data_IF_237013820209
#
_entry.id   IF_237013820209
#
_cell.length_a   1.000
_cell.length_b   1.000
_cell.length_c   1.000
_cell.angle_alpha   90.00
_cell.angle_beta   90.00
_cell.angle_gamma   90.00
#
_symmetry.space_group_name_H-M   'P 1'
#
loop_
_entity.id
_entity.type
_entity.pdbx_description
1 polymer ?
#
# COMPACT_ATOMS: atom_id res chain seq x y z
N UNK A 1 -7.00 17.82 -13.26
CA UNK A 1 -6.38 17.04 -12.96
C UNK A 1 -6.56 15.99 -14.07
N UNK A 2 -7.54 14.82 -13.54
CA UNK A 2 -7.45 13.48 -14.52
C UNK A 2 -9.13 12.99 -14.53
N UNK A 3 -10.46 13.63 -13.81
CA UNK A 3 -11.39 13.32 -14.09
C UNK A 3 -11.61 14.34 -15.50
N UNK A 4 -11.99 13.58 -16.21
CA UNK A 4 -11.96 14.72 -17.52
C UNK A 4 -12.10 14.10 -19.05
N UNK A 5 -13.02 14.07 -19.77
CA UNK A 5 -12.76 13.08 -21.04
C UNK A 5 -11.86 13.72 -21.92
N UNK A 6 -11.27 14.60 -21.74
CA UNK A 6 -9.58 15.13 -22.21
C UNK A 6 -8.58 15.82 -21.53
N UNK A 7 -7.41 15.17 -21.09
CA UNK A 7 -6.62 15.86 -21.12
C UNK A 7 -5.33 16.18 -21.97
N UNK A 8 -4.33 17.56 -21.89
CA UNK A 8 -3.30 17.91 -22.12
C UNK A 8 -2.29 17.38 -20.93
N UNK A 9 -1.10 16.72 -21.32
CA UNK A 9 0.29 15.97 -21.04
C UNK A 9 1.11 16.47 -21.66
N UNK A 10 2.30 16.42 -20.44
CA UNK A 10 4.28 16.28 -21.49
C UNK A 10 3.87 14.73 -21.64
N UNK A 11 4.67 14.59 -22.83
CA UNK A 11 4.86 13.43 -23.84
C UNK A 11 5.63 12.58 -22.91
N UNK A 12 6.23 12.86 -22.30
CA UNK A 12 7.26 12.57 -21.73
C UNK A 12 6.57 11.88 -20.20
N UNK A 13 5.72 12.22 -20.07
CA UNK A 13 4.43 11.35 -18.91
C UNK A 13 3.48 10.38 -19.73
N UNK A 14 3.49 10.06 -20.50
CA UNK A 14 2.83 8.91 -21.25
C UNK A 14 3.60 7.71 -21.60
N UNK A 15 2.94 6.89 -21.12
CA UNK A 15 3.52 5.43 -21.15
C UNK A 15 2.22 4.58 -21.65
N UNK A 16 3.31 3.62 -22.55
CA UNK A 16 2.07 2.46 -23.35
C UNK A 16 1.52 1.32 -22.18
N UNK A 17 0.31 1.49 -22.10
CA UNK A 17 -0.57 0.64 -21.28
C UNK A 17 -0.17 -1.01 -21.66
N UNK A 18 0.22 -1.82 -20.66
CA UNK A 18 0.22 -3.09 -20.78
C UNK A 18 -1.11 -3.87 -21.42
N UNK A 19 -0.41 -4.66 -22.39
CA UNK A 19 -2.03 -5.04 -23.93
C UNK A 19 -2.82 -5.81 -22.77
N UNK A 20 -2.30 -6.82 -21.88
CA UNK A 20 -3.19 -7.64 -21.26
C UNK A 20 -4.12 -7.02 -20.40
N UNK A 21 -3.98 -5.68 -19.50
CA UNK A 21 -5.36 -4.96 -19.28
C UNK A 21 -6.17 -3.95 -20.08
N UNK A 22 -7.13 -4.07 -19.41
CA UNK A 22 -8.30 -3.11 -20.01
C UNK A 22 -7.76 -1.27 -19.63
N UNK A 23 -8.78 -0.50 -20.14
CA UNK A 23 -8.34 0.98 -19.50
C UNK A 23 -8.86 1.18 -18.21
N UNK A 24 -9.39 0.88 -17.53
CA UNK A 24 -10.71 1.24 -16.26
C UNK A 24 -9.10 0.02 -15.44
N UNK A 25 -8.54 -0.93 -15.76
CA UNK A 25 -7.57 -1.43 -14.70
C UNK A 25 -6.42 -0.95 -15.03
N UNK A 26 -6.06 -0.43 -16.20
CA UNK A 26 -4.80 0.87 -16.19
C UNK A 26 -4.92 2.05 -15.36
N UNK A 27 -5.87 2.77 -15.27
CA UNK A 27 -5.93 3.63 -15.00
C UNK A 27 -6.65 3.24 -12.93
N UNK A 28 -6.58 1.85 -12.67
CA UNK A 28 -6.38 1.60 -11.13
C UNK A 28 -4.97 1.46 -10.65
N UNK A 29 -4.52 1.01 -11.19
CA UNK A 29 -2.86 0.87 -10.58
C UNK A 29 -1.96 1.59 -10.57
N UNK A 30 -1.83 2.39 -12.02
CA UNK A 30 -0.34 3.20 -12.03
C UNK A 30 0.03 4.29 -11.36
N UNK A 31 -0.26 4.84 -10.13
CA UNK A 31 -0.22 5.67 -9.37
C UNK A 31 0.03 4.87 -8.10
N UNK A 32 -0.97 3.36 -7.70
CA UNK A 32 -0.88 3.31 -6.30
C UNK A 32 0.31 1.99 -6.43
N UNK A 33 0.63 1.27 -8.12
CA UNK A 33 1.82 0.64 -8.22
C UNK A 33 3.34 1.32 -8.40
N UNK A 34 2.96 2.67 -8.95
CA UNK A 34 4.13 3.17 -8.57
C UNK A 34 4.78 3.20 -7.27
N UNK A 35 3.71 3.96 -6.03
CA UNK A 35 4.21 4.40 -4.75
C UNK A 35 4.70 3.20 -4.08
N UNK A 36 3.74 2.00 -4.44
CA UNK A 36 4.18 1.08 -3.81
C UNK A 36 5.46 0.49 -3.82
N UNK A 37 5.94 0.69 -5.44
CA UNK A 37 7.48 0.09 -5.57
C UNK A 37 8.71 1.02 -5.25
N UNK A 38 8.04 2.20 -5.32
CA UNK A 38 9.16 3.26 -4.44
C UNK A 38 8.97 3.23 -3.15
N UNK A 39 8.19 2.70 -2.58
CA UNK A 39 8.09 2.29 -0.98
C UNK A 39 8.98 1.18 -0.59
N UNK A 40 8.97 0.22 -1.32
CA UNK A 40 9.07 -1.23 -0.67
C UNK A 40 10.74 -1.49 -1.52
N UNK A 41 10.60 -1.10 -3.00
CA UNK A 41 12.04 -1.67 -3.72
C UNK A 41 13.42 0.07 -3.59
N UNK A 42 12.89 0.80 -3.97
CA UNK A 42 13.70 2.29 -4.14
C UNK A 42 13.92 2.39 -2.45
N UNK A 43 12.97 2.49 -1.39
CA UNK A 43 12.94 3.07 -0.16
C UNK A 43 13.77 2.18 0.60
N UNK A 44 12.36 0.89 0.95
CA UNK A 44 12.78 0.06 1.57
C UNK A 44 14.03 -1.09 1.94
N UNK A 45 14.07 -0.90 0.46
CA UNK A 45 15.44 -2.44 -0.38
C UNK A 45 15.10 -3.50 0.29
N UNK A 46 13.67 -3.76 -0.05
CA UNK A 46 13.42 -5.14 0.62
C UNK A 46 13.89 -6.44 -0.11
N UNK A 47 14.16 -7.26 1.09
CA UNK A 47 14.55 -8.29 0.25
C UNK A 47 14.06 -10.06 0.64
N UNK A 48 14.22 -10.64 0.03
CA UNK A 48 13.17 -12.33 0.16
C UNK A 48 13.25 -12.82 1.50
N UNK A 49 12.37 -13.01 2.19
CA UNK A 49 12.79 -13.60 3.03
C UNK A 49 11.83 -12.90 4.69
N UNK A 50 12.53 -11.28 4.01
CA UNK A 50 11.74 -10.24 5.16
C UNK A 50 10.28 -10.49 5.74
N UNK A 51 9.92 -10.03 6.91
CA UNK A 51 8.78 -9.82 6.93
C UNK A 51 8.40 -8.64 7.24
N UNK A 52 7.14 -8.49 6.04
CA UNK A 52 6.54 -7.14 5.81
C UNK A 52 5.27 -6.60 6.64
N UNK A 53 5.03 -5.42 7.50
CA UNK A 53 3.46 -5.55 7.61
C UNK A 53 3.11 -4.17 6.53
N UNK A 54 2.09 -4.57 5.97
CA UNK A 54 0.94 -3.43 5.23
C UNK A 54 -0.26 -2.87 6.12
N UNK A 55 -0.20 -2.00 6.28
CA UNK A 55 -1.60 -0.93 6.59
C UNK A 55 -2.26 -1.29 5.76
N UNK A 56 -3.36 -1.53 6.31
CA UNK A 56 -4.77 -1.04 5.19
C UNK A 56 -4.45 -2.16 3.71
N UNK A 57 -4.91 -3.06 3.90
CA UNK A 57 -5.52 -4.42 2.96
C UNK A 57 -5.75 -3.51 1.61
N UNK A 58 -6.67 -3.32 2.18
CA UNK A 58 -7.99 -2.69 0.90
C UNK A 58 -8.13 -1.10 0.33
N UNK A 59 -6.54 -0.49 1.23
CA UNK A 59 -6.25 0.92 0.37
C UNK A 59 -5.68 0.46 -1.20
N UNK A 60 -5.75 1.28 -2.23
CA UNK A 60 -4.66 1.33 -3.26
C UNK A 60 -3.57 0.76 -3.48
N UNK A 61 -2.70 1.55 -2.28
CA UNK A 61 -1.29 1.03 -1.83
C UNK A 61 -1.04 -0.12 -1.65
N UNK A 62 -1.91 -0.41 -0.06
CA UNK A 62 -1.73 -1.70 0.64
C UNK A 62 -1.88 -3.11 -0.59
N UNK A 63 -3.23 -2.54 -1.33
CA UNK A 63 -3.03 -4.09 -1.60
C UNK A 63 -2.04 -4.68 -3.05
N UNK A 64 -1.47 -3.14 -3.27
CA UNK A 64 -0.49 -3.39 -4.43
C UNK A 64 0.80 -3.51 -3.71
N UNK A 65 0.82 -3.27 -2.23
CA UNK A 65 2.43 -3.39 -1.94
C UNK A 65 2.30 -4.80 -0.92
N UNK A 66 1.01 -5.68 -0.67
CA UNK A 66 1.04 -7.05 -0.43
C UNK A 66 1.68 -7.80 -1.47
N UNK A 67 1.25 -7.22 -3.35
CA UNK A 67 1.63 -8.36 -3.96
C UNK A 67 2.82 -7.91 -4.75
N UNK A 68 3.36 -7.15 -4.36
CA UNK A 68 4.99 -6.82 -4.48
C UNK A 68 5.62 -7.55 -3.51
N UNK A 69 5.85 -7.14 -2.20
CA UNK A 69 6.20 -7.97 -0.87
C UNK A 69 6.17 -9.32 -1.52
N UNK A 70 4.73 -9.90 -2.07
CA UNK A 70 4.62 -11.57 -1.83
C UNK A 70 5.64 -11.97 -2.95
N UNK A 71 5.62 -11.11 -3.95
CA UNK A 71 6.70 -11.48 -5.51
C UNK A 71 8.14 -11.23 -5.14
N UNK A 72 8.99 -10.67 -3.98
CA UNK A 72 9.98 -10.45 -3.45
C UNK A 72 10.34 -11.32 -2.49
N UNK A 73 9.19 -12.73 -2.21
CA UNK A 73 9.59 -13.31 -1.27
C UNK A 73 9.26 -13.33 0.15
N UNK A 74 8.64 -12.29 0.70
CA UNK A 74 8.68 -11.96 1.95
C UNK A 74 7.02 -12.65 2.17
N UNK A 75 7.62 -12.43 3.94
CA UNK A 75 5.72 -13.02 4.96
C UNK A 75 5.31 -11.64 4.35
N UNK A 76 4.05 -11.98 4.48
CA UNK A 76 3.47 -10.40 4.23
C UNK A 76 2.51 -10.31 5.42
N UNK A 77 2.10 -9.77 6.43
CA UNK A 77 1.25 -9.46 7.50
C UNK A 77 0.76 -8.02 7.26
N UNK A 78 -0.90 -8.09 7.09
CA UNK A 78 -1.49 -6.74 6.95
C UNK A 78 -2.58 -7.01 7.98
N UNK A 79 -3.05 -4.92 7.41
CA UNK A 79 -4.51 -5.45 8.85
C UNK A 79 -6.01 -4.83 7.91
N UNK A 80 -6.79 -5.11 8.80
CA UNK A 80 -8.05 -4.60 8.05
C UNK A 80 -9.00 -4.91 9.60
N UNK A 81 -10.00 -4.02 8.83
CA UNK A 81 -11.04 -3.44 10.01
C UNK A 81 -12.52 -3.67 10.06
N UNK A 82 -12.56 -5.21 9.05
CA UNK A 82 -13.89 -5.68 8.79
C UNK A 82 -13.69 -7.25 8.70
N UNK A 83 -14.55 -7.97 9.11
CA UNK A 83 -14.36 -9.60 8.13
C UNK A 83 -14.18 -9.55 7.03
N UNK A 84 -15.25 -8.72 5.80
CA UNK A 84 -15.17 -8.99 4.68
C UNK A 84 -13.84 -8.30 4.22
N UNK A 85 -13.16 -7.42 4.99
CA UNK A 85 -11.83 -6.67 4.18
C UNK A 85 -11.07 -7.67 4.61
N UNK A 86 -10.70 -8.57 5.75
CA UNK A 86 -9.51 -9.92 6.37
C UNK A 86 -9.77 -10.85 5.41
N UNK A 87 -10.96 -11.68 4.98
CA UNK A 87 -11.75 -11.86 3.86
C UNK A 87 -10.74 -11.80 2.33
N UNK A 88 -11.05 -10.10 2.21
CA UNK A 88 -10.71 -9.83 0.84
C UNK A 88 -9.02 -9.87 0.78
N UNK A 89 -8.41 -9.52 2.14
CA UNK A 89 -7.00 -9.41 2.21
C UNK A 89 -6.10 -10.95 1.86
N UNK A 90 -7.02 -12.16 2.56
CA UNK A 90 -6.26 -13.27 2.92
C UNK A 90 -6.10 -13.50 1.14
N UNK A 91 -7.50 -13.47 -0.09
CA UNK A 91 -7.73 -13.71 -1.47
C UNK A 91 -6.29 -12.66 -2.06
N UNK A 92 -6.13 -11.43 -1.59
CA UNK A 92 -4.84 -10.86 -2.22
C UNK A 92 -3.29 -11.59 -1.65
N UNK A 93 -3.05 -12.78 -1.32
CA UNK A 93 -2.00 -13.37 -0.60
C UNK A 93 -0.92 -12.88 0.23
N UNK A 94 -1.76 -12.37 0.95
CA UNK A 94 -1.55 -12.05 2.47
C UNK A 94 -1.42 -13.06 3.46
N UNK A 95 0.23 -13.28 4.24
CA UNK A 95 0.37 -14.55 4.70
C UNK A 95 -0.49 -14.69 6.19
N UNK A 96 -0.39 -13.40 6.80
CA UNK A 96 -1.47 -13.16 8.26
C UNK A 96 -2.03 -11.95 7.80
N UNK A 97 -3.80 -11.66 8.65
CA UNK A 97 -4.42 -10.76 8.42
C UNK A 97 -4.68 -10.50 9.62
N UNK A 98 -4.64 -9.22 10.34
CA UNK A 98 -4.63 -8.89 11.82
C UNK A 98 -6.33 -7.93 11.51
N UNK A 99 -7.47 -8.54 12.22
CA UNK A 99 -8.14 -7.40 12.28
C UNK A 99 -8.14 -6.68 13.42
N UNK A 100 -7.83 -5.40 13.31
CA UNK A 100 -7.02 -4.28 14.45
C UNK A 100 -8.32 -4.09 14.82
N UNK A 101 -9.46 -3.82 14.87
CA UNK A 101 -10.50 -3.51 15.65
C UNK A 101 -10.25 -4.85 17.03
N UNK A 102 -10.08 -5.57 16.64
CA UNK A 102 -10.25 -6.39 17.99
C UNK A 102 -9.15 -7.21 18.31
N UNK A 103 -7.90 -7.09 17.31
CA UNK A 103 -6.28 -7.62 18.14
C UNK A 103 -5.56 -6.25 18.45
N UNK A 104 -4.93 -6.44 19.44
CA UNK A 104 -3.77 -5.38 19.51
C UNK A 104 -2.49 -5.74 18.18
N UNK A 105 -2.21 -5.21 17.50
CA UNK A 105 -1.51 -5.33 15.85
C UNK A 105 -0.42 -5.39 16.56
N UNK A 106 0.46 -4.47 17.34
CA UNK A 106 1.79 -4.52 17.82
C UNK A 106 2.17 -6.28 18.94
N UNK A 107 1.40 -7.02 19.52
CA UNK A 107 0.88 -8.18 20.06
C UNK A 107 1.32 -9.00 19.14
N UNK A 108 0.35 -8.86 18.33
CA UNK A 108 0.03 -10.26 16.98
C UNK A 108 1.02 -10.31 16.22
N UNK A 109 1.81 -9.23 15.92
CA UNK A 109 2.93 -8.58 15.20
C UNK A 109 4.47 -9.30 15.53
N UNK A 110 4.24 -9.29 16.98
CA UNK A 110 5.40 -9.74 17.85
C UNK A 110 5.08 -11.39 17.52
N UNK A 111 3.88 -11.82 18.27
CA UNK A 111 3.82 -13.29 18.45
C UNK A 111 4.34 -14.46 16.69
N UNK A 112 3.70 -13.30 15.83
CA UNK A 112 3.81 -14.18 14.63
C UNK A 112 5.34 -14.09 14.15
N UNK A 113 6.05 -12.87 14.64
CA UNK A 113 7.49 -13.28 14.09
C UNK A 113 8.75 -13.71 15.11
N UNK A 114 7.89 -14.65 16.12
CA UNK A 114 8.57 -14.62 17.73
C UNK A 114 9.58 -13.70 18.44
N UNK A 115 8.69 -12.57 18.42
CA UNK A 115 9.54 -11.52 19.20
C UNK A 115 10.08 -10.42 18.11
N UNK A 116 10.55 -10.30 17.21
CA UNK A 116 11.57 -9.67 16.40
C UNK A 116 10.57 -8.52 15.87
N UNK A 117 9.44 -8.38 15.42
CA UNK A 117 9.11 -7.50 14.61
C UNK A 117 8.91 -7.83 13.51
N UNK A 118 8.19 -6.90 12.63
CA UNK A 118 8.10 -7.01 11.27
C UNK A 118 9.77 -6.23 10.27
N UNK A 119 9.98 -6.38 9.63
CA UNK A 119 11.49 -6.03 9.17
C UNK A 119 11.30 -4.81 8.02
N UNK A 120 10.17 -4.44 7.41
CA UNK A 120 9.41 -3.18 6.86
C UNK A 120 8.21 -3.25 7.28
N UNK A 121 7.56 -1.63 7.38
CA UNK A 121 6.22 -1.74 7.80
C UNK A 121 6.15 -0.70 6.40
N UNK A 122 4.94 -0.85 5.78
CA UNK A 122 4.25 0.17 4.82
C UNK A 122 3.34 0.81 5.67
N UNK A 123 3.51 2.29 5.49
CA UNK A 123 2.72 3.40 6.34
C UNK A 123 2.05 4.25 5.89
N UNK A 124 0.94 4.74 5.71
CA UNK A 124 0.44 5.52 4.88
C UNK A 124 -1.01 6.28 5.68
N UNK A 125 -1.15 5.48 6.94
CA UNK A 125 -2.56 6.01 7.85
C UNK A 125 -2.01 7.08 8.81
N UNK A 126 -0.62 7.22 9.48
CA UNK A 126 -0.66 8.61 9.65
C UNK A 126 -0.20 7.93 11.34
N UNK A 127 -1.01 9.38 12.17
CA UNK A 127 -1.20 9.62 13.35
C UNK A 127 -1.57 8.20 14.34
N UNK A 128 -2.57 7.96 14.06
CA UNK A 128 -3.81 6.96 14.57
C UNK A 128 -3.21 5.21 14.52
N UNK A 129 -1.77 4.93 13.49
CA UNK A 129 -1.16 4.05 13.80
C UNK A 129 0.12 4.05 13.69
N UNK A 130 0.68 5.11 13.84
CA UNK A 130 2.34 5.79 13.95
C UNK A 130 3.32 5.08 15.23
N UNK A 131 2.40 5.26 16.32
CA UNK A 131 2.73 4.60 17.75
C UNK A 131 2.71 2.66 17.59
N UNK A 132 2.14 1.82 16.89
CA UNK A 132 1.84 0.92 17.08
C UNK A 132 2.84 0.15 15.90
N UNK A 133 2.82 0.85 14.73
CA UNK A 133 4.03 0.71 13.99
C UNK A 133 5.73 0.99 14.53
N UNK A 134 5.69 1.79 15.03
CA UNK A 134 7.12 1.36 15.75
C UNK A 134 7.61 0.71 16.69
N UNK A 135 6.26 0.34 17.20
CA UNK A 135 6.21 -0.66 18.61
C UNK A 135 6.43 -2.31 17.76
N UNK A 136 5.99 -2.34 16.54
CA UNK A 136 6.00 -3.50 15.73
C UNK A 136 7.16 -3.60 14.56
N UNK A 137 7.99 -2.52 14.86
CA UNK A 137 9.28 -2.50 13.95
C UNK A 137 10.26 -3.18 14.66
N UNK A 138 11.20 -4.60 14.08
CA UNK A 138 12.43 -5.02 14.32
C UNK A 138 13.39 -4.16 14.72
N UNK A 139 14.24 -4.98 15.36
CA UNK A 139 16.04 -4.43 15.42
C UNK A 139 16.54 -4.02 13.97
N UNK A 140 16.83 -2.76 13.18
CA UNK A 140 17.54 -2.56 11.75
C UNK A 140 16.16 -2.37 11.11
N UNK A 141 15.28 -2.53 11.54
CA UNK A 141 13.65 -2.22 11.14
C UNK A 141 13.58 -1.39 10.19
N UNK A 142 13.00 -0.69 9.37
CA UNK A 142 12.51 -0.13 8.02
C UNK A 142 11.21 0.17 8.16
N UNK A 143 10.89 1.59 8.47
CA UNK A 143 9.13 2.28 8.27
C UNK A 143 9.34 3.25 7.18
N UNK A 144 8.57 3.00 6.22
CA UNK A 144 8.51 3.66 5.30
C UNK A 144 6.90 4.64 4.99
N UNK A 145 6.92 5.60 4.68
CA UNK A 145 5.72 6.24 4.70
C UNK A 145 5.27 7.15 3.21
N UNK A 146 4.14 6.99 3.22
CA UNK A 146 4.03 7.38 1.81
C UNK A 146 2.92 8.58 1.93
N UNK A 147 1.73 8.63 3.31
CA UNK A 147 0.45 9.29 3.05
C UNK A 147 0.40 9.46 5.14
N UNK A 148 -0.41 10.32 5.23
CA UNK A 148 -0.93 10.74 6.35
C UNK A 148 -2.34 11.15 6.88
N UNK A 149 -3.27 9.89 6.66
CA UNK A 149 -4.67 10.36 6.24
C UNK A 149 -5.23 10.18 7.58
N UNK A 150 -5.21 9.92 8.59
CA UNK A 150 -5.20 10.58 10.21
C UNK A 150 -4.72 11.72 10.71
N UNK A 151 -3.89 11.94 10.19
CA UNK A 151 -2.87 13.07 10.83
C UNK A 151 -1.57 13.00 10.36
N UNK A 152 -0.61 14.29 10.64
CA UNK A 152 0.79 15.05 10.34
C UNK A 152 1.23 14.68 11.30
N UNK A 153 0.88 15.23 12.56
CA UNK A 153 2.24 15.20 13.47
C UNK A 153 2.42 14.08 14.15
N UNK A 154 3.17 13.55 14.56
CA UNK A 154 4.21 12.14 15.49
C UNK A 154 5.03 12.28 16.24
N UNK A 155 4.59 11.40 17.23
CA UNK A 155 6.10 11.82 18.18
C UNK A 155 6.92 10.57 17.93
N UNK A 156 7.89 10.38 18.17
CA UNK A 156 9.11 9.56 17.97
C UNK A 156 9.74 9.80 19.59
N UNK A 157 9.84 8.00 20.35
CA UNK A 157 10.97 8.56 21.31
C UNK A 157 12.33 7.84 20.47
N UNK A 158 13.06 8.96 20.32
CA UNK A 158 14.39 8.38 20.07
C UNK A 158 15.55 7.94 20.50
N UNK A 159 14.81 7.52 21.79
CA UNK A 159 15.85 6.11 22.66
C UNK A 159 15.30 5.02 22.01
N UNK A 160 14.26 4.52 21.75
CA UNK A 160 13.61 3.55 20.83
C UNK A 160 14.16 3.51 19.28
N UNK A 161 14.34 4.22 18.62
CA UNK A 161 15.09 4.54 17.63
C UNK A 161 16.70 4.09 17.35
N UNK A 162 17.21 4.57 18.17
CA UNK A 162 18.62 4.86 18.21
C UNK A 162 19.00 2.92 18.80
N UNK A 163 18.52 2.56 19.71
CA UNK A 163 18.64 1.40 20.53
C UNK A 163 18.53 0.41 19.61
N UNK A 164 17.32 0.41 19.02
CA UNK A 164 16.52 -0.65 17.75
C UNK A 164 17.46 -0.27 16.29
N UNK A 165 18.48 0.67 16.49
CA UNK A 165 18.82 0.93 15.09
C UNK A 165 17.68 1.03 13.70
N UNK A 166 16.58 1.84 14.04
CA UNK A 166 15.43 1.73 13.18
C UNK A 166 15.81 2.76 12.31
N UNK A 167 15.04 2.81 11.17
CA UNK A 167 15.20 4.15 10.16
C UNK A 167 13.32 4.51 9.92
N UNK A 168 13.41 5.87 9.54
CA UNK A 168 11.81 5.95 9.07
C UNK A 168 12.42 6.69 7.52
N UNK A 169 11.41 6.33 6.63
CA UNK A 169 11.83 6.95 5.56
C UNK A 169 10.34 7.64 4.72
N UNK A 170 10.80 8.54 4.23
CA UNK A 170 10.06 8.91 3.57
C UNK A 170 9.78 8.77 2.15
N UNK A 171 8.71 8.35 1.44
CA UNK A 171 8.73 8.27 0.35
C UNK A 171 7.67 9.05 -0.77
N UNK A 172 7.70 9.06 -1.80
CA UNK A 172 6.37 10.23 -2.92
C UNK A 172 6.15 9.50 -3.56
N UNK A 173 5.29 9.46 -4.57
CA UNK A 173 4.53 8.82 -5.59
C UNK A 173 6.01 7.73 -6.28
N UNK A 174 6.58 7.95 -7.43
CA UNK A 174 7.66 7.81 -8.20
C UNK A 174 8.22 8.19 -9.22
N UNK A 175 9.35 8.15 -9.41
CA UNK A 175 9.92 8.04 -10.64
C UNK A 175 9.45 7.33 -11.93
N UNK A 176 9.59 7.99 -13.61
CA UNK A 176 9.63 7.58 -14.68
C UNK A 176 10.30 6.08 -14.80
N UNK A 177 11.10 5.66 -14.13
CA UNK A 177 11.94 4.37 -14.06
C UNK A 177 11.30 3.30 -12.89
N UNK A 178 10.89 3.99 -11.65
CA UNK A 178 9.77 3.20 -11.28
C UNK A 178 8.95 2.72 -12.43
N UNK A 179 8.09 3.77 -13.15
CA UNK A 179 6.76 2.96 -13.45
C UNK A 179 7.02 2.42 -14.63
N UNK A 180 8.37 2.27 -15.02
CA UNK A 180 8.48 1.08 -16.25
C UNK A 180 8.71 -0.76 -15.78
N UNK A 181 8.85 -0.03 -14.41
CA UNK A 181 9.34 -1.65 -13.44
C UNK A 181 7.81 -2.43 -13.24
N UNK A 182 6.95 -1.09 -12.93
CA UNK A 182 5.72 -1.30 -12.46
C UNK A 182 4.56 -2.09 -13.85
N UNK A 183 4.98 -1.39 -15.23
CA UNK A 183 4.34 -1.83 -16.01
C UNK A 183 5.07 -3.10 -16.70
N UNK A 184 6.42 -3.75 -16.20
CA UNK A 184 6.12 -5.21 -16.23
C UNK A 184 5.83 -5.94 -15.40
N UNK A 185 5.48 -5.38 -13.98
CA UNK A 185 4.90 -6.10 -13.05
C UNK A 185 3.22 -6.58 -13.27
N UNK A 186 2.87 -5.60 -14.21
CA UNK A 186 1.34 -5.34 -14.38
C UNK A 186 1.39 -6.62 -15.70
N UNK A 187 2.38 -6.49 -16.30
CA UNK A 187 2.45 -7.30 -17.74
C UNK A 187 2.56 -8.83 -17.52
N UNK A 188 3.32 -8.63 -16.61
CA UNK A 188 3.96 -10.53 -16.04
C UNK A 188 2.72 -10.94 -14.92
N UNK A 189 1.78 -10.16 -14.76
CA UNK A 189 0.47 -10.54 -13.52
C UNK A 189 0.95 -10.69 -12.16
N UNK A 190 2.33 -9.63 -11.89
CA UNK A 190 2.75 -9.88 -10.34
C UNK A 190 1.41 -8.68 -9.97
N UNK A 191 1.35 -7.69 -10.31
CA UNK A 191 0.32 -7.06 -10.04
C UNK A 191 -0.86 -6.86 -10.91
N UNK A 192 -1.87 -7.46 -10.17
CA UNK A 192 -2.97 -7.60 -10.70
C UNK A 192 -4.32 -6.57 -9.92
N UNK A 193 -4.77 -5.39 -10.85
CA UNK A 193 -5.48 -4.22 -10.08
C UNK A 193 -6.63 -4.65 -10.10
N UNK A 194 -7.01 -4.02 -8.85
CA UNK A 194 -8.41 -4.53 -8.14
C UNK A 194 -9.35 -3.32 -8.30
N UNK A 195 -10.39 -3.30 -8.47
CA UNK A 195 -11.51 -2.48 -8.98
C UNK A 195 -12.63 -2.96 -7.89
N UNK A 196 -13.06 -1.99 -7.14
CA UNK A 196 -14.17 -2.20 -6.24
C UNK A 196 -15.54 -1.97 -6.85
N UNK A 197 -15.39 -0.73 -7.91
CA UNK A 197 -16.76 -0.08 -8.56
C UNK A 197 -16.26 0.78 -9.56
N UNK A 198 -16.99 1.45 -10.29
CA UNK A 198 -16.91 2.34 -11.94
C UNK A 198 -18.19 2.68 -11.53
N UNK A 199 -17.98 4.35 -11.73
CA UNK A 199 -18.89 5.24 -12.12
C UNK A 199 -18.97 5.91 -13.32
N UNK A 200 -20.21 6.62 -13.69
CA UNK A 200 -19.80 7.94 -14.59
C UNK A 200 -19.28 8.69 -14.13
N UNK A 201 -18.65 9.63 -15.10
CA UNK A 201 -18.05 11.01 -14.34
C UNK A 201 -19.31 12.06 -14.12
N UNK A 202 -20.23 11.71 -14.12
CA UNK A 202 -21.47 12.81 -13.81
C UNK A 202 -21.89 12.28 -12.65
N UNK A 203 -21.29 11.27 -11.93
CA UNK A 203 -21.87 10.30 -10.37
C UNK A 203 -20.49 10.37 -9.53
N UNK A 204 -19.70 11.31 -9.75
CA UNK A 204 -18.99 11.56 -9.30
C UNK A 204 -18.58 12.08 -7.75
N UNK A 205 -19.54 12.77 -7.45
CA UNK A 205 -20.35 12.67 -5.94
C UNK A 205 -19.96 11.10 -5.07
N UNK A 206 -20.73 10.53 -5.76
CA UNK A 206 -21.14 9.21 -5.40
C UNK A 206 -19.83 8.04 -5.16
N UNK A 207 -18.85 8.32 -6.28
CA UNK A 207 -17.80 7.75 -5.80
C UNK A 207 -17.31 8.69 -4.79
N UNK A 208 -16.89 9.73 -4.68
CA UNK A 208 -16.38 10.16 -3.33
C UNK A 208 -16.58 9.74 -2.01
N UNK A 209 -18.26 9.85 -2.01
CA UNK A 209 -18.62 9.37 -0.96
C UNK A 209 -18.58 8.03 -0.36
N UNK A 210 -18.71 6.91 -1.17
CA UNK A 210 -18.36 5.81 -0.80
C UNK A 210 -16.69 5.69 -0.44
N UNK A 211 -15.80 6.45 -1.33
CA UNK A 211 -14.27 6.24 -0.70
C UNK A 211 -14.66 6.74 0.79
N UNK A 212 -14.71 8.43 0.97
CA UNK A 212 -14.79 8.74 2.49
C UNK A 212 -15.65 7.78 3.19
N UNK A 213 -16.61 6.83 3.40
CA UNK A 213 -17.26 6.19 4.30
C UNK A 213 -16.55 4.84 4.22
N UNK A 214 -15.58 4.88 3.75
CA UNK A 214 -14.08 3.78 3.65
C UNK A 214 -15.16 2.20 3.24
N UNK A 215 -16.10 2.25 2.37
CA UNK A 215 -16.92 0.95 1.86
C UNK A 215 -15.96 0.74 0.98
N UNK A 216 -14.95 1.28 0.18
CA UNK A 216 -14.11 0.35 -1.21
C UNK A 216 -13.22 -0.41 -0.75
N UNK A 217 -13.21 -1.54 -1.44
CA UNK A 217 -12.04 -2.50 -1.77
C UNK A 217 -11.27 -2.52 -2.82
N UNK A 218 -10.30 -1.79 -3.00
CA UNK A 218 -9.65 -1.66 -3.66
C UNK A 218 -9.81 -0.28 -4.43
N UNK A 219 -10.09 0.14 -5.82
CA UNK A 219 -10.18 1.51 -6.75
C UNK A 219 -11.46 1.47 -7.64
N UNK A 220 -11.88 2.66 -6.75
CA UNK A 220 -13.11 3.19 -7.61
C UNK A 220 -12.74 3.89 -9.11
N UNK A 221 -13.09 3.90 -10.39
CA UNK A 221 -12.64 4.55 -11.71
C UNK A 221 -13.88 5.12 -11.64
N UNK A 222 -13.54 6.00 -12.31
CA UNK A 222 -14.15 7.12 -13.09
C UNK A 222 -14.41 6.61 -14.79
N UNK A 223 -15.04 6.67 -15.65
CA UNK A 223 -15.48 6.87 -16.80
C UNK A 223 -15.97 7.82 -17.41
N UNK A 224 -15.78 8.64 -18.52
CA UNK A 224 -16.27 9.79 -19.29
C UNK A 224 -17.67 9.73 -19.95
#
# INVERSE_FOLDING_TARGET
GTMAELISVPEKNVQKKPANLNFKEAAAFSLVGQTAYAMLVRRAKINSGETVLVWGASSGVGMTAIQIAKHFGCTVITTAGTDAKVAFAKKLGADHVIHYKNEDVASVVKELTNGTGADVIVEHVGEATWKTSLKSLAKGGRLVTCGSTTGTDVSINLRHLFFKQQSILGSTMGNVSSMDEVLKFAESGVIKPVIDSVFEMGNSADAHRKLENGEAFGKIVLIP
#
